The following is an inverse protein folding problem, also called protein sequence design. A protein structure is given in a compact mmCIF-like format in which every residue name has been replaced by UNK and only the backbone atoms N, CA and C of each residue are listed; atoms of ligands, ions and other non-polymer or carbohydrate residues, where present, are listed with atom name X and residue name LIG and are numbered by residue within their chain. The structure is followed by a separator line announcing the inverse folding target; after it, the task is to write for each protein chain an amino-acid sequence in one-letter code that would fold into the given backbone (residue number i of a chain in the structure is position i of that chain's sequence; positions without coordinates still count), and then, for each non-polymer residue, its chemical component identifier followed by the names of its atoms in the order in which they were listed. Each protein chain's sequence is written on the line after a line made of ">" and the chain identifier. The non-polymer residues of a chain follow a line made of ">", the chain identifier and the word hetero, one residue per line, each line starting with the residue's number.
data_IF_374895180622
#
_entry.id   IF_374895180622
#
_cell.length_a   1.000
_cell.length_b   1.000
_cell.length_c   1.000
_cell.angle_alpha   90.00
_cell.angle_beta   90.00
_cell.angle_gamma   90.00
#
_symmetry.space_group_name_H-M   'P 1'
#
loop_
_entity.id
_entity.type
_entity.pdbx_description
1 polymer ?
#
# COMPACT_ATOMS: atom_id res chain seq x y z
N UNK A 1 13.40 -25.06 32.91
CA UNK A 1 12.98 -24.22 31.84
C UNK A 1 14.00 -22.91 31.53
N UNK A 2 14.81 -23.64 30.88
CA UNK A 2 16.22 -22.35 29.95
C UNK A 2 15.60 -21.38 29.58
N UNK A 3 16.09 -20.42 30.08
CA UNK A 3 15.40 -19.18 29.19
C UNK A 3 16.62 -19.02 27.95
N UNK A 4 15.67 -18.98 27.15
CA UNK A 4 16.45 -18.57 25.61
C UNK A 4 17.20 -17.10 25.73
N UNK A 5 18.63 -17.40 25.70
CA UNK A 5 19.29 -16.20 25.70
C UNK A 5 18.65 -15.51 24.53
N UNK A 6 18.04 -14.34 24.22
CA UNK A 6 17.94 -13.75 23.32
C UNK A 6 18.99 -12.37 22.90
N UNK A 7 20.26 -13.83 22.44
CA UNK A 7 21.17 -12.50 21.95
C UNK A 7 20.60 -11.58 20.83
N UNK A 8 20.41 -10.16 21.25
CA UNK A 8 19.86 -9.32 20.75
C UNK A 8 19.82 -9.50 18.98
N UNK A 9 18.93 -9.44 18.52
CA UNK A 9 19.02 -10.05 16.89
C UNK A 9 19.19 -8.32 16.81
N UNK A 10 19.75 -7.74 15.59
CA UNK A 10 20.04 -6.37 14.76
C UNK A 10 19.50 -5.79 14.26
N UNK A 11 18.56 -7.09 13.51
CA UNK A 11 18.34 -7.39 12.42
C UNK A 11 16.77 -6.24 11.99
N UNK A 12 16.94 -5.56 10.54
CA UNK A 12 15.62 -4.38 10.38
C UNK A 12 15.09 -4.82 9.29
N UNK A 13 13.66 -5.17 9.41
CA UNK A 13 13.31 -6.44 8.19
C UNK A 13 12.26 -4.89 7.88
N UNK A 14 12.25 -4.57 6.30
CA UNK A 14 10.95 -3.60 5.22
C UNK A 14 10.12 -4.14 4.52
N UNK A 15 9.21 -3.84 4.21
CA UNK A 15 8.73 -4.31 3.12
C UNK A 15 7.74 -3.76 2.71
N UNK A 16 7.79 -3.56 1.38
CA UNK A 16 6.83 -2.61 0.37
C UNK A 16 5.94 -3.40 -0.48
N UNK A 17 4.53 -2.84 -0.64
CA UNK A 17 4.13 -4.09 -0.95
C UNK A 17 3.59 -2.85 -2.13
N UNK A 18 4.06 -3.10 -3.20
CA UNK A 18 3.72 -2.20 -4.82
C UNK A 18 2.31 -2.73 -5.94
N UNK A 19 1.72 -1.71 -6.69
CA UNK A 19 1.03 -2.69 -7.93
C UNK A 19 1.70 -4.26 -8.24
N UNK A 20 2.15 -4.38 -8.95
CA UNK A 20 3.51 -4.54 -9.45
C UNK A 20 4.35 -5.88 -8.70
N UNK A 21 5.52 -5.59 -8.31
CA UNK A 21 6.10 -6.11 -7.26
C UNK A 21 6.32 -5.71 -5.27
N UNK A 22 6.67 -6.45 -5.02
CA UNK A 22 6.90 -6.44 -3.65
C UNK A 22 8.52 -6.44 -3.35
N UNK A 23 9.08 -5.44 -2.52
CA UNK A 23 9.90 -5.29 -2.34
C UNK A 23 10.30 -5.76 -0.97
N UNK A 24 11.75 -6.04 -0.99
CA UNK A 24 11.71 -6.49 0.89
C UNK A 24 13.14 -6.19 1.32
N UNK A 25 13.70 -5.45 2.18
CA UNK A 25 14.88 -5.05 2.74
C UNK A 25 15.23 -5.26 3.74
N UNK A 26 16.39 -5.93 4.80
CA UNK A 26 16.97 -6.11 5.93
C UNK A 26 18.18 -5.73 5.64
N UNK A 27 18.50 -4.72 7.12
CA UNK A 27 19.79 -4.48 7.61
C UNK A 27 19.98 -5.38 9.05
N UNK A 28 21.30 -5.65 8.80
CA UNK A 28 22.16 -6.30 9.89
C UNK A 28 23.23 -5.30 10.52
N UNK A 29 23.02 -4.95 11.40
CA UNK A 29 23.86 -3.44 11.91
C UNK A 29 24.59 -4.70 13.36
N UNK A 30 25.03 -6.04 12.95
CA UNK A 30 25.95 -6.58 13.56
C UNK A 30 27.18 -6.49 12.29
N UNK A 31 26.47 -6.88 11.22
CA UNK A 31 27.58 -7.30 9.60
C UNK A 31 27.62 -6.04 8.94
N UNK A 32 26.87 -4.56 9.67
CA UNK A 32 26.92 -3.76 8.54
C UNK A 32 26.03 -3.98 6.93
N UNK A 33 25.81 -5.40 6.89
CA UNK A 33 25.03 -5.48 5.59
C UNK A 33 23.74 -5.06 5.23
N UNK A 34 23.46 -4.94 4.20
CA UNK A 34 22.09 -4.60 3.47
C UNK A 34 21.53 -5.65 2.51
N UNK A 35 20.79 -6.57 3.36
CA UNK A 35 20.03 -7.56 2.42
C UNK A 35 18.93 -6.82 1.65
N UNK A 36 18.64 -7.38 0.13
CA UNK A 36 17.40 -7.08 -0.87
C UNK A 36 16.80 -8.31 -1.52
N UNK A 37 15.46 -8.37 -1.54
CA UNK A 37 14.93 -9.30 -2.19
C UNK A 37 13.70 -8.50 -2.56
N UNK A 38 13.75 -9.12 -4.19
CA UNK A 38 12.93 -8.59 -4.96
C UNK A 38 11.33 -9.83 -5.69
N UNK A 39 10.17 -9.66 -5.77
CA UNK A 39 9.27 -10.72 -6.04
C UNK A 39 8.23 -10.10 -7.11
N UNK A 40 7.31 -10.37 -7.03
CA UNK A 40 5.62 -10.34 -8.02
C UNK A 40 4.57 -9.89 -7.23
N UNK A 41 4.47 -8.66 -7.12
CA UNK A 41 2.92 -8.90 -6.06
C UNK A 41 1.84 -10.15 -6.27
N UNK A 42 1.54 -10.81 -5.41
CA UNK A 42 0.53 -11.54 -5.38
C UNK A 42 -1.31 -10.95 -4.86
N UNK A 43 -2.03 -10.60 -6.04
CA UNK A 43 -2.93 -9.65 -5.42
C UNK A 43 -3.92 -10.43 -4.64
N UNK A 44 -3.98 -11.52 -5.15
CA UNK A 44 -4.92 -12.46 -3.83
C UNK A 44 -4.63 -12.92 -2.62
N UNK A 45 -3.29 -12.43 -2.35
CA UNK A 45 -2.31 -13.34 -1.30
C UNK A 45 -1.33 -12.65 -0.81
N UNK A 46 -1.33 -11.47 -0.38
CA UNK A 46 -0.17 -10.08 -0.82
C UNK A 46 1.06 -10.99 0.61
N UNK A 47 0.28 -11.47 1.60
CA UNK A 47 1.12 -11.90 2.69
C UNK A 47 2.24 -12.33 1.88
N UNK A 48 2.22 -13.28 0.89
CA UNK A 48 2.63 -14.60 -0.01
C UNK A 48 3.99 -13.71 -0.62
N UNK A 49 3.93 -12.96 -1.23
CA UNK A 49 4.86 -11.79 -1.91
C UNK A 49 6.04 -11.32 -0.82
N UNK A 50 5.14 -11.26 0.25
CA UNK A 50 6.29 -10.63 1.68
C UNK A 50 7.21 -11.83 1.56
N UNK A 51 6.80 -13.00 1.93
CA UNK A 51 7.78 -14.19 2.42
C UNK A 51 8.07 -14.94 1.52
N UNK A 52 7.78 -14.72 0.22
CA UNK A 52 8.78 -14.98 -0.53
C UNK A 52 10.17 -14.19 -1.02
N UNK A 53 9.81 -12.96 -0.87
CA UNK A 53 11.24 -11.62 -1.07
C UNK A 53 11.89 -12.19 0.03
N UNK A 54 11.49 -12.51 0.93
CA UNK A 54 12.05 -12.77 2.42
C UNK A 54 13.19 -13.96 2.79
N UNK A 55 12.63 -15.10 1.65
CA UNK A 55 12.93 -16.08 1.76
C UNK A 55 14.17 -15.98 0.54
N UNK A 56 14.13 -15.67 -0.86
CA UNK A 56 14.79 -15.15 -1.91
C UNK A 56 15.91 -14.54 -1.66
N UNK A 57 15.64 -13.07 -0.49
CA UNK A 57 17.24 -12.57 0.25
C UNK A 57 17.80 -13.42 1.48
N UNK A 58 17.14 -14.39 1.73
CA UNK A 58 17.51 -15.25 2.76
C UNK A 58 17.07 -14.65 4.45
N UNK A 59 16.37 -13.74 4.46
CA UNK A 59 16.12 -12.66 5.55
C UNK A 59 15.29 -13.79 6.32
N UNK A 60 15.49 -14.64 7.90
CA UNK A 60 14.74 -14.92 8.58
C UNK A 60 14.16 -14.04 9.43
N UNK A 61 12.66 -13.72 9.38
CA UNK A 61 11.97 -12.92 10.06
C UNK A 61 12.01 -12.80 11.79
N UNK A 62 11.81 -14.30 12.05
CA UNK A 62 11.89 -14.58 13.28
C UNK A 62 13.31 -13.75 13.98
N UNK A 63 14.63 -13.82 13.03
CA UNK A 63 15.36 -12.87 13.95
C UNK A 63 15.07 -11.30 13.77
N UNK A 64 13.94 -10.62 13.18
CA UNK A 64 14.07 -9.43 13.26
C UNK A 64 13.68 -8.71 14.50
N UNK A 65 14.37 -7.51 14.59
CA UNK A 65 14.11 -6.83 15.99
C UNK A 65 12.77 -5.62 15.42
N UNK A 66 12.64 -5.54 14.64
CA UNK A 66 11.83 -4.61 14.09
C UNK A 66 11.54 -5.13 12.50
N UNK A 67 10.18 -4.98 12.15
CA UNK A 67 9.50 -5.34 11.10
C UNK A 67 8.78 -3.61 10.85
N UNK A 68 9.29 -2.69 9.41
CA UNK A 68 8.42 -1.81 9.20
C UNK A 68 7.55 -2.77 7.77
N UNK A 69 6.13 -2.30 7.88
CA UNK A 69 5.56 -2.48 6.59
C UNK A 69 5.06 -1.24 5.72
N UNK A 70 4.89 -1.26 4.90
CA UNK A 70 4.47 -0.30 3.34
C UNK A 70 3.04 -0.64 2.56
N UNK A 71 2.39 -0.09 2.09
CA UNK A 71 1.12 -0.68 0.83
C UNK A 71 0.96 0.64 0.19
N UNK A 72 0.55 0.30 -1.14
CA UNK A 72 0.51 1.09 -1.67
C UNK A 72 -0.73 0.55 -2.64
N UNK A 73 -1.19 -0.49 -2.58
CA UNK A 73 -2.56 -1.13 -2.96
C UNK A 73 -3.69 -0.44 -3.09
N UNK A 74 -4.16 0.66 -1.99
CA UNK A 74 -4.99 1.01 -1.75
C UNK A 74 -5.09 2.44 -3.12
N UNK A 75 -4.16 2.74 -3.05
CA UNK A 75 -3.74 4.04 -3.84
C UNK A 75 -4.01 3.77 -5.02
N UNK A 76 -3.08 2.33 -5.44
CA UNK A 76 -3.30 2.04 -7.02
C UNK A 76 -4.57 1.24 -7.03
N UNK A 77 -5.50 0.74 -6.23
CA UNK A 77 -7.00 0.42 -6.21
C UNK A 77 -7.86 1.34 -7.28
N UNK A 78 -7.51 2.19 -6.35
CA UNK A 78 -7.97 4.07 -6.51
C UNK A 78 -7.87 4.57 -7.92
N UNK A 79 -6.65 4.69 -8.75
CA UNK A 79 -5.67 5.46 -9.45
C UNK A 79 -6.48 4.68 -10.67
N UNK A 80 -6.66 2.97 -10.62
CA UNK A 80 -6.94 1.86 -11.33
C UNK A 80 -8.35 1.81 -11.40
N UNK A 81 -9.15 2.04 -10.71
CA UNK A 81 -10.57 1.85 -10.42
C UNK A 81 -10.55 0.76 -10.36
N UNK A 82 -10.39 -0.19 -9.77
CA UNK A 82 -10.23 -1.87 -9.86
C UNK A 82 -10.70 -1.97 -8.39
N UNK A 83 -11.34 -1.31 -7.72
CA UNK A 83 -11.64 -1.53 -6.25
C UNK A 83 -12.92 -2.31 -6.07
N UNK A 84 -13.52 -2.60 -5.23
CA UNK A 84 -15.10 -3.24 -4.75
C UNK A 84 -16.23 -1.87 -5.27
N UNK A 85 -17.21 -2.45 -5.26
CA UNK A 85 -18.18 -1.28 -5.42
C UNK A 85 -18.92 -0.81 -4.67
N UNK A 86 -18.83 0.57 -4.28
CA UNK A 86 -18.91 1.21 -3.14
C UNK A 86 -19.88 1.98 -3.18
N UNK A 87 -20.82 2.25 -2.26
CA UNK A 87 -21.47 3.40 -1.82
C UNK A 87 -21.70 4.28 -0.95
N UNK A 88 -21.78 5.82 -1.58
CA UNK A 88 -21.35 6.63 -0.08
C UNK A 88 -22.80 7.13 0.42
N UNK A 89 -22.49 7.13 1.60
CA UNK A 89 -23.67 7.77 2.76
C UNK A 89 -22.65 8.62 3.36
N UNK A 90 -24.33 9.94 2.68
CA UNK A 90 -23.82 11.29 2.87
C UNK A 90 -25.35 11.51 3.97
N UNK A 91 -25.16 13.23 4.49
CA UNK A 91 -26.02 13.89 4.70
C UNK A 91 -27.29 14.42 3.79
N UNK A 92 -28.88 14.24 4.02
CA UNK A 92 -29.83 14.30 3.06
C UNK A 92 -29.56 15.53 2.24
N UNK A 93 -29.54 15.99 0.82
CA UNK A 93 -29.63 16.59 0.54
C UNK A 93 -27.71 17.38 -0.03
N UNK A 94 -26.61 16.28 0.62
CA UNK A 94 -25.41 16.59 0.58
C UNK A 94 -24.63 15.78 -0.50
N UNK A 95 -25.93 14.89 -1.19
CA UNK A 95 -25.06 13.86 -2.27
C UNK A 95 -24.28 14.38 -3.52
N UNK A 96 -24.26 15.32 -4.03
CA UNK A 96 -23.74 15.88 -5.02
C UNK A 96 -22.54 16.91 -4.69
N UNK A 97 -22.33 17.16 -3.44
CA UNK A 97 -21.75 18.09 -2.96
C UNK A 97 -19.99 17.44 -3.18
N UNK A 98 -20.05 16.01 -3.72
CA UNK A 98 -18.83 15.21 -3.74
C UNK A 98 -18.20 15.07 -5.17
N UNK A 99 -19.49 16.04 -5.84
CA UNK A 99 -19.29 16.08 -7.40
C UNK A 99 -19.06 17.29 -7.53
N UNK A 100 -19.46 18.10 -7.31
CA UNK A 100 -19.55 20.03 -7.08
C UNK A 100 -18.34 20.33 -7.24
N UNK A 101 -17.99 19.62 -5.48
CA UNK A 101 -16.18 19.84 -4.89
C UNK A 101 -16.44 21.63 -4.77
N UNK A 102 -15.32 22.26 -4.71
CA UNK A 102 -15.43 24.10 -4.67
C UNK A 102 -15.33 24.56 -5.55
N UNK A 103 -16.09 24.06 -7.20
CA UNK A 103 -16.31 25.23 -8.05
C UNK A 103 -14.66 25.45 -9.04
N UNK A 104 -13.79 24.64 -8.00
CA UNK A 104 -12.30 24.78 -8.75
C UNK A 104 -12.37 24.24 -10.12
N UNK A 105 -12.19 25.53 -10.84
CA UNK A 105 -11.82 25.15 -12.65
C UNK A 105 -10.26 26.11 -12.76
N UNK A 106 -9.32 25.07 -12.91
CA UNK A 106 -8.42 25.62 -13.41
C UNK A 106 -7.72 26.26 -14.62
N UNK A 107 -9.14 26.26 -15.26
CA UNK A 107 -9.33 27.65 -16.51
C UNK A 107 -10.49 27.67 -16.79
N UNK A 108 -10.92 29.05 -16.03
CA UNK A 108 -12.32 29.49 -15.39
C UNK A 108 -13.12 30.13 -17.16
N UNK A 109 -12.22 30.03 -18.54
CA UNK A 109 -12.87 30.16 -19.32
C UNK A 109 -13.04 29.44 -20.59
N UNK A 110 -12.41 27.69 -20.02
CA UNK A 110 -12.29 27.36 -20.69
C UNK A 110 -13.88 26.12 -20.70
N UNK A 111 -14.53 26.12 -22.35
CA UNK A 111 -16.00 25.80 -22.01
C UNK A 111 -15.42 24.29 -22.34
N UNK A 112 -14.68 23.54 -22.25
CA UNK A 112 -14.62 22.10 -22.67
C UNK A 112 -13.73 21.42 -21.39
N UNK A 113 -13.64 21.86 -20.52
CA UNK A 113 -13.36 21.63 -19.55
C UNK A 113 -14.33 20.58 -19.08
N UNK A 114 -13.29 19.29 -18.92
CA UNK A 114 -14.52 18.38 -18.06
C UNK A 114 -13.57 17.76 -16.59
N UNK A 115 -14.60 17.74 -15.39
CA UNK A 115 -14.63 17.66 -14.14
C UNK A 115 -13.97 16.13 -14.44
N UNK A 116 -12.57 15.68 -13.55
CA UNK A 116 -12.83 14.06 -13.13
C UNK A 116 -13.54 13.17 -12.60
N UNK A 117 -14.33 12.33 -13.72
CA UNK A 117 -15.16 11.50 -12.93
C UNK A 117 -14.92 10.76 -11.58
N UNK A 118 -16.23 11.31 -10.94
CA UNK A 118 -16.02 10.45 -9.40
C UNK A 118 -16.08 9.24 -9.31
N UNK A 119 -15.10 8.02 -8.42
CA UNK A 119 -15.06 7.14 -7.85
C UNK A 119 -15.74 6.85 -7.50
N UNK A 120 -17.29 7.06 -7.19
CA UNK A 120 -18.57 6.69 -6.53
C UNK A 120 -19.52 7.43 -7.36
N UNK A 121 -20.06 6.60 -8.26
CA UNK A 121 -21.31 7.08 -8.79
C UNK A 121 -22.25 7.93 -8.38
N UNK A 122 -23.07 8.18 -9.25
CA UNK A 122 -24.04 9.55 -8.68
C UNK A 122 -24.96 8.68 -7.87
N UNK A 123 -25.62 7.51 -8.36
CA UNK A 123 -26.90 6.53 -8.06
C UNK A 123 -26.58 5.72 -6.96
N UNK A 124 -25.14 5.46 -6.69
CA UNK A 124 -24.10 4.95 -5.67
C UNK A 124 -24.39 6.23 -4.16
N UNK A 125 -24.80 7.20 -4.26
CA UNK A 125 -24.67 8.22 -3.32
C UNK A 125 -25.83 8.79 -2.57
#
# INVERSE_FOLDING_TARGET
>A
MKAKNTSSSRLRVAADIGGTFTDVAAFDARQGRLLLGKTLTTPSHLVQGILQGLAKAGIALEEAQLFLHGSTVAINTMLERSGARTALITTRGFRDIYEIGRINRPDSFNLRHRKHQPLVERDLR
#
